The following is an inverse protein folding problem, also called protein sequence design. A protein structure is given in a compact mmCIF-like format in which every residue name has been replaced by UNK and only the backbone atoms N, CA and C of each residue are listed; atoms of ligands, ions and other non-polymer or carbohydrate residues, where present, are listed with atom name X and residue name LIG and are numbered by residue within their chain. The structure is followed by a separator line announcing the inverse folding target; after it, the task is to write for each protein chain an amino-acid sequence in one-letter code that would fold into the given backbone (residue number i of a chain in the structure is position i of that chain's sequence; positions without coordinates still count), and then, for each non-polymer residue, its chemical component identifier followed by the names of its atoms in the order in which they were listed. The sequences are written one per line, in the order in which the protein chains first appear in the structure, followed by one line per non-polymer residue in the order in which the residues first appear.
data_IF_042436530798
#
_entry.id   IF_042436530798
#
_cell.length_a   1.000
_cell.length_b   1.000
_cell.length_c   1.000
_cell.angle_alpha   90.00
_cell.angle_beta   90.00
_cell.angle_gamma   90.00
#
_symmetry.space_group_name_H-M   'P 1'
#
loop_
_entity.id
_entity.type
_entity.pdbx_description
1 polymer ?
#
# COMPACT_ATOMS: atom_id res chain seq x y z
N UNK A 1 54.54 -8.69 -39.57
CA UNK A 1 53.36 -8.70 -39.54
C UNK A 1 52.47 -9.07 -40.79
N UNK A 2 52.21 -9.98 -41.20
CA UNK A 2 52.02 -10.50 -42.61
C UNK A 2 50.25 -9.87 -42.59
N UNK A 3 49.62 -9.72 -43.74
CA UNK A 3 48.48 -8.68 -44.45
C UNK A 3 47.34 -9.47 -43.23
N UNK A 4 47.77 -11.12 -43.31
CA UNK A 4 46.61 -11.90 -42.51
C UNK A 4 46.60 -11.20 -41.26
N UNK A 5 47.58 -11.12 -40.55
CA UNK A 5 47.69 -11.31 -39.08
C UNK A 5 47.26 -9.69 -38.76
N UNK A 6 47.61 -8.46 -40.09
CA UNK A 6 46.98 -7.50 -39.99
C UNK A 6 45.28 -6.98 -39.94
N UNK A 7 44.90 -7.91 -40.94
CA UNK A 7 43.28 -8.26 -41.24
C UNK A 7 42.51 -8.37 -39.80
N UNK A 8 43.62 -9.68 -39.22
CA UNK A 8 42.74 -10.46 -38.23
C UNK A 8 42.38 -9.39 -36.77
N UNK A 9 43.98 -8.60 -36.73
CA UNK A 9 43.89 -7.79 -35.60
C UNK A 9 43.16 -6.33 -35.66
N UNK A 10 42.77 -6.37 -36.41
CA UNK A 10 42.03 -4.82 -37.40
C UNK A 10 40.39 -4.97 -37.07
N UNK A 11 40.06 -6.19 -37.72
CA UNK A 11 38.77 -6.72 -38.00
C UNK A 11 38.36 -7.46 -36.21
N UNK A 12 39.15 -7.08 -35.41
CA UNK A 12 38.62 -7.84 -34.26
C UNK A 12 38.64 -6.43 -33.21
N UNK A 13 39.26 -5.53 -34.01
CA UNK A 13 39.36 -4.15 -32.65
C UNK A 13 37.92 -3.58 -32.97
N UNK A 14 37.21 -3.50 -34.54
CA UNK A 14 36.17 -2.45 -34.78
C UNK A 14 34.66 -3.28 -34.44
N UNK A 15 34.69 -4.52 -34.09
CA UNK A 15 33.51 -5.11 -33.21
C UNK A 15 33.52 -4.80 -31.86
N UNK A 16 34.64 -4.62 -31.39
CA UNK A 16 35.31 -4.73 -29.76
C UNK A 16 34.95 -3.03 -29.49
N UNK A 17 35.29 -2.00 -30.39
CA UNK A 17 35.15 -0.69 -29.98
C UNK A 17 33.26 -0.68 -30.01
N UNK A 18 32.67 -0.87 -31.35
CA UNK A 18 31.35 -0.75 -31.34
C UNK A 18 30.34 -1.48 -29.93
N UNK A 19 30.93 -3.03 -29.56
CA UNK A 19 30.77 -3.30 -28.30
C UNK A 19 30.96 -2.70 -27.13
N UNK A 20 31.73 -1.74 -26.93
CA UNK A 20 32.22 -1.26 -25.79
C UNK A 20 31.37 0.18 -26.01
N UNK A 21 31.57 0.72 -26.96
CA UNK A 21 30.06 1.79 -27.38
C UNK A 21 28.91 1.62 -27.03
N UNK A 22 28.29 0.31 -27.47
CA UNK A 22 27.30 -0.34 -27.30
C UNK A 22 26.68 -0.56 -25.71
N UNK A 23 27.80 -1.35 -24.69
CA UNK A 23 28.09 -1.42 -23.37
C UNK A 23 27.70 -0.12 -22.70
N UNK A 24 28.52 0.98 -23.14
CA UNK A 24 28.94 2.62 -22.35
C UNK A 24 27.37 3.19 -22.54
N UNK A 25 26.98 2.97 -23.95
CA UNK A 25 25.13 3.36 -24.13
C UNK A 25 24.49 2.39 -23.15
N UNK A 26 24.33 1.64 -22.88
CA UNK A 26 23.36 1.21 -22.03
C UNK A 26 23.72 1.05 -20.85
N UNK A 27 24.99 1.35 -20.47
CA UNK A 27 25.43 2.22 -18.97
C UNK A 27 25.58 1.01 -18.45
N UNK A 28 25.75 -0.68 -18.95
CA UNK A 28 26.10 -1.80 -18.10
C UNK A 28 27.87 -1.70 -17.45
N UNK A 29 28.93 -0.83 -17.49
CA UNK A 29 29.62 -0.48 -17.21
C UNK A 29 29.80 0.47 -16.34
N UNK A 30 27.96 1.23 -16.16
CA UNK A 30 28.00 2.20 -15.02
C UNK A 30 27.92 1.56 -13.64
N UNK A 31 27.69 0.78 -13.69
CA UNK A 31 26.81 -0.05 -12.19
C UNK A 31 28.16 -1.02 -11.70
N UNK A 32 29.64 -0.83 -12.01
CA UNK A 32 30.42 -1.46 -11.23
C UNK A 32 31.00 -0.46 -10.25
N UNK A 33 30.77 0.82 -9.97
CA UNK A 33 30.79 1.83 -9.03
C UNK A 33 30.27 0.38 -7.68
N UNK A 34 30.96 1.00 -6.94
CA UNK A 34 31.45 0.39 -5.31
C UNK A 34 29.65 -0.08 -5.00
N UNK A 35 29.41 -1.07 -4.53
CA UNK A 35 28.40 -1.73 -4.05
C UNK A 35 27.33 -0.58 -2.93
N UNK A 36 26.82 0.66 -3.56
CA UNK A 36 25.76 1.42 -2.62
C UNK A 36 24.65 1.03 -1.79
N UNK A 37 24.50 1.09 -0.79
CA UNK A 37 23.27 0.60 -0.05
C UNK A 37 21.91 0.47 -1.23
N UNK A 38 21.37 -0.58 -1.11
CA UNK A 38 20.20 -0.54 -2.09
C UNK A 38 19.25 0.35 -1.46
N UNK A 39 19.19 1.01 -0.32
CA UNK A 39 18.45 1.70 -0.05
C UNK A 39 18.73 3.39 0.74
N UNK A 40 20.14 3.52 0.41
CA UNK A 40 20.07 4.93 0.05
C UNK A 40 19.50 5.79 -0.80
N UNK A 41 19.48 6.99 0.30
CA UNK A 41 17.77 7.76 -1.04
C UNK A 41 18.37 8.08 -2.22
N UNK A 42 17.50 7.86 -2.95
CA UNK A 42 17.48 8.45 -4.40
C UNK A 42 16.68 9.83 -4.73
N UNK A 43 17.16 10.48 -5.82
CA UNK A 43 16.43 11.75 -6.23
C UNK A 43 15.12 11.39 -7.19
N UNK A 44 14.06 11.75 -6.57
CA UNK A 44 13.09 11.49 -7.45
C UNK A 44 12.74 12.22 -9.06
N UNK A 45 12.12 11.46 -10.00
CA UNK A 45 12.34 11.77 -11.46
C UNK A 45 11.96 13.09 -11.72
N UNK A 46 11.26 13.71 -10.67
CA UNK A 46 10.69 15.62 -11.26
C UNK A 46 10.23 15.55 -9.15
N UNK A 47 10.02 17.09 -8.97
CA UNK A 47 9.78 17.24 -7.90
C UNK A 47 8.10 16.76 -7.60
N UNK A 48 8.56 16.20 -6.51
CA UNK A 48 7.60 15.22 -5.10
C UNK A 48 6.37 16.16 -4.51
N UNK A 49 5.42 15.50 -4.88
CA UNK A 49 4.41 16.64 -3.77
C UNK A 49 4.17 16.06 -2.60
N UNK A 50 4.42 14.69 -2.17
CA UNK A 50 4.84 13.83 -1.27
C UNK A 50 5.88 13.08 -0.93
N UNK A 51 6.65 12.92 0.14
CA UNK A 51 7.38 12.77 0.92
C UNK A 51 6.92 10.81 0.85
N UNK A 52 5.82 11.23 1.90
CA UNK A 52 5.38 9.77 2.85
C UNK A 52 4.09 9.36 2.37
N UNK A 53 3.82 7.92 1.93
CA UNK A 53 2.72 7.37 2.06
C UNK A 53 1.96 6.30 2.93
N UNK A 54 0.72 6.40 3.54
CA UNK A 54 -0.47 5.91 4.50
C UNK A 54 -1.83 5.05 3.37
N UNK A 55 -1.05 3.72 3.85
CA UNK A 55 -2.02 2.97 2.92
C UNK A 55 -2.89 2.52 3.93
N UNK A 56 -4.38 2.84 4.05
CA UNK A 56 -5.35 2.24 5.50
C UNK A 56 -6.39 1.18 4.36
N UNK A 57 -5.47 0.24 4.43
CA UNK A 57 -5.95 -1.48 3.44
C UNK A 57 -7.36 -2.08 4.18
N UNK A 58 -8.60 -1.89 3.97
CA UNK A 58 -9.66 -2.57 4.52
C UNK A 58 -9.81 -3.79 3.89
N UNK A 59 -9.47 -5.05 4.29
CA UNK A 59 -9.38 -5.96 3.94
C UNK A 59 -10.25 -6.99 3.95
N UNK A 60 -11.11 -7.48 3.05
CA UNK A 60 -12.41 -7.92 2.60
C UNK A 60 -13.35 -7.20 1.87
N UNK A 61 -12.93 -5.84 1.36
CA UNK A 61 -13.70 -4.84 0.38
C UNK A 61 -14.96 -4.59 1.39
N UNK A 62 -14.38 -3.40 1.36
CA UNK A 62 -15.85 -2.28 2.12
C UNK A 62 -16.91 -2.64 0.90
N UNK A 63 -18.40 -2.03 1.05
CA UNK A 63 -19.04 -2.27 0.20
C UNK A 63 -19.10 -0.44 -0.08
N UNK A 64 -18.83 0.00 -1.18
CA UNK A 64 -18.93 1.46 -1.94
C UNK A 64 -20.14 2.03 -1.55
N UNK A 65 -21.78 1.31 -1.69
CA UNK A 65 -23.00 1.74 -1.93
C UNK A 65 -23.09 2.46 -0.38
N UNK A 66 -22.62 1.63 1.06
CA UNK A 66 -22.94 1.31 1.85
C UNK A 66 -21.46 2.85 2.88
N UNK A 67 -20.69 3.15 1.84
CA UNK A 67 -20.22 3.97 2.67
C UNK A 67 -19.12 5.05 2.09
N UNK A 68 -19.28 5.37 0.53
CA UNK A 68 -18.84 6.46 -0.01
C UNK A 68 -19.46 6.76 -1.20
N UNK A 69 -20.41 5.96 -2.04
CA UNK A 69 -20.96 5.93 -3.02
C UNK A 69 -22.45 5.78 -2.95
N UNK A 70 -23.13 7.34 -2.29
CA UNK A 70 -24.84 6.78 -2.20
C UNK A 70 -25.61 6.73 -3.67
N UNK A 71 -26.63 5.84 -4.03
CA UNK A 71 -27.26 5.36 -4.60
C UNK A 71 -28.96 5.36 -4.09
N UNK A 72 -29.56 6.66 -4.91
CA UNK A 72 -31.04 6.86 -4.79
C UNK A 72 -31.69 5.99 -4.77
N UNK A 73 -31.39 5.20 -6.11
CA UNK A 73 -32.24 4.60 -7.42
C UNK A 73 -32.10 2.97 -6.54
N UNK A 74 -31.63 2.83 -5.46
CA UNK A 74 -31.82 1.27 -4.24
C UNK A 74 -32.63 1.80 -3.77
N UNK A 75 -33.33 2.87 -2.85
CA UNK A 75 -34.42 2.64 -2.19
C UNK A 75 -35.36 2.39 -3.21
N UNK A 76 -35.79 3.38 -4.01
CA UNK A 76 -36.46 3.34 -4.91
C UNK A 76 -36.26 1.54 -5.49
N UNK A 77 -35.61 0.78 -5.44
CA UNK A 77 -35.70 -0.62 -6.13
C UNK A 77 -35.53 -1.25 -5.30
N UNK A 78 -35.52 -1.42 -3.96
CA UNK A 78 -35.17 -1.89 -2.95
C UNK A 78 -36.40 -3.79 -3.41
N UNK A 79 -35.64 -4.63 -2.71
CA UNK A 79 -36.49 -6.06 -3.00
C UNK A 79 -37.05 -6.00 -4.14
N UNK A 80 -36.50 -5.48 -5.29
CA UNK A 80 -36.64 -5.86 -6.64
C UNK A 80 -35.41 -6.92 -7.00
N UNK A 81 -35.97 -7.61 -8.07
CA UNK A 81 -34.40 -8.65 -8.94
C UNK A 81 -34.26 -7.51 -9.99
N UNK A 82 -32.69 -7.48 -9.59
CA UNK A 82 -31.73 -7.14 -10.59
C UNK A 82 -31.73 -7.59 -12.67
N UNK A 83 -31.91 -6.63 -12.74
CA UNK A 83 -32.18 -6.81 -14.72
C UNK A 83 -31.02 -6.40 -15.65
N UNK A 84 -29.64 -5.72 -14.71
CA UNK A 84 -28.72 -4.88 -15.56
C UNK A 84 -27.61 -6.15 -16.30
N UNK A 85 -28.36 -7.32 -16.57
CA UNK A 85 -27.13 -8.64 -17.38
C UNK A 85 -26.13 -8.67 -16.70
N UNK A 86 -26.08 -8.78 -15.20
CA UNK A 86 -24.91 -9.41 -14.80
C UNK A 86 -26.15 -10.51 -13.72
N UNK A 87 -26.01 -11.76 -14.08
CA UNK A 87 -26.75 -12.87 -14.18
C UNK A 87 -25.89 -13.41 -12.87
N UNK A 88 -25.03 -13.80 -12.30
CA UNK A 88 -24.43 -14.56 -11.63
C UNK A 88 -23.01 -13.55 -10.87
N UNK A 89 -23.19 -14.17 -9.55
CA UNK A 89 -22.21 -13.36 -8.78
C UNK A 89 -20.65 -14.27 -8.85
N UNK A 90 -19.73 -13.45 -8.09
CA UNK A 90 -19.03 -13.96 -7.78
C UNK A 90 -18.23 -15.70 -7.45
N UNK A 91 -19.49 -16.04 -7.11
CA UNK A 91 -19.63 -17.75 -6.26
C UNK A 91 -20.05 -18.26 -7.25
N UNK A 92 -20.85 -17.74 -8.67
CA UNK A 92 -21.53 -19.07 -9.58
C UNK A 92 -22.55 -18.94 -8.60
N UNK A 93 -23.63 -17.88 -7.59
CA UNK A 93 -24.74 -17.88 -7.41
C UNK A 93 -25.84 -17.19 -8.48
N UNK A 94 -26.53 -17.27 -8.93
CA UNK A 94 -27.65 -16.35 -9.33
C UNK A 94 -27.59 -14.90 -8.13
N UNK A 95 -27.49 -13.85 -8.77
CA UNK A 95 -27.25 -12.40 -8.06
C UNK A 95 -28.82 -12.43 -7.21
N UNK A 96 -28.70 -11.76 -6.49
CA UNK A 96 -30.13 -11.46 -5.31
C UNK A 96 -30.73 -10.73 -5.65
N UNK A 97 -31.69 -10.10 -5.13
CA UNK A 97 -32.50 -8.74 -4.82
C UNK A 97 -31.87 -7.65 -4.61
N UNK A 98 -31.82 -6.65 -5.62
CA UNK A 98 -31.40 -5.22 -4.78
C UNK A 98 -32.28 -4.71 -3.72
N UNK A 99 -30.91 -4.27 -2.88
CA UNK A 99 -30.60 -3.82 -1.81
C UNK A 99 -30.34 -2.30 -1.20
N UNK A 100 -30.86 -1.68 -0.78
CA UNK A 100 -30.52 -0.39 -0.78
C UNK A 100 -29.60 -0.43 0.67
N UNK A 101 -29.27 0.64 0.69
CA UNK A 101 -27.64 0.77 2.07
C UNK A 101 -28.95 0.99 3.22
N UNK A 102 -28.40 0.00 4.60
CA UNK A 102 -29.19 0.46 5.71
C UNK A 102 -28.55 1.76 6.36
N UNK A 103 -27.54 2.21 6.05
CA UNK A 103 -26.86 3.66 6.06
C UNK A 103 -27.16 4.60 5.79
N UNK A 104 -27.53 5.95 6.89
CA UNK A 104 -28.15 7.03 6.10
C UNK A 104 -26.84 7.59 5.24
N UNK A 105 -26.96 8.72 4.56
CA UNK A 105 -25.87 9.32 3.43
C UNK A 105 -26.39 11.22 4.20
N UNK A 106 -25.13 11.42 4.45
CA UNK A 106 -25.55 13.14 4.61
C UNK A 106 -24.38 13.79 4.21
N UNK A 107 -24.67 14.72 3.86
CA UNK A 107 -23.35 16.26 3.43
C UNK A 107 -22.95 16.51 4.08
N UNK A 108 -21.22 16.62 4.18
CA UNK A 108 -20.36 17.17 5.08
C UNK A 108 -19.43 18.11 4.21
N UNK A 109 -18.67 18.78 4.98
CA UNK A 109 -18.02 19.98 4.49
C UNK A 109 -18.64 21.27 4.16
N UNK A 110 -17.93 21.86 3.57
CA UNK A 110 -17.84 23.06 2.59
C UNK A 110 -18.35 22.67 1.34
N UNK A 111 -17.38 21.17 0.84
CA UNK A 111 -17.74 20.83 -0.70
C UNK A 111 -19.19 20.02 -0.42
N UNK A 112 -20.03 19.64 0.54
CA UNK A 112 -21.03 19.04 0.23
C UNK A 112 -21.10 17.57 -0.03
N UNK A 113 -19.96 16.85 0.52
CA UNK A 113 -19.08 15.65 0.25
C UNK A 113 -20.39 14.62 0.72
N UNK A 114 -21.15 13.98 0.15
CA UNK A 114 -22.17 12.88 0.70
C UNK A 114 -21.14 11.49 1.53
N UNK A 115 -21.17 11.15 2.83
CA UNK A 115 -20.71 10.72 3.47
C UNK A 115 -21.34 9.47 4.59
N UNK A 116 -21.93 8.18 4.76
CA UNK A 116 -22.13 7.31 5.17
C UNK A 116 -22.05 7.50 6.91
N UNK A 117 -23.22 7.30 7.46
CA UNK A 117 -22.98 7.19 8.61
C UNK A 117 -22.02 6.09 9.74
N UNK A 118 -21.53 5.25 8.72
CA UNK A 118 -20.59 4.96 9.49
C UNK A 118 -19.43 5.46 9.71
N UNK A 119 -19.36 6.91 9.03
CA UNK A 119 -18.06 7.47 9.50
C UNK A 119 -17.71 8.47 9.89
N UNK A 120 -18.28 8.84 10.83
CA UNK A 120 -18.78 10.51 11.79
C UNK A 120 -17.66 11.58 12.55
N UNK A 121 -16.57 10.25 12.27
CA UNK A 121 -15.26 11.19 12.88
C UNK A 121 -14.48 11.74 11.37
N UNK A 122 -14.82 10.95 10.50
CA UNK A 122 -13.71 10.82 8.67
C UNK A 122 -14.46 12.24 8.69
N UNK A 123 -15.62 11.77 8.49
CA UNK A 123 -16.36 13.20 7.89
C UNK A 123 -16.49 14.25 8.14
N UNK A 124 -15.85 15.01 9.36
CA UNK A 124 -15.84 16.20 9.84
C UNK A 124 -14.27 16.77 9.40
N UNK A 125 -13.61 15.65 7.65
CA UNK A 125 -12.31 15.85 6.96
C UNK A 125 -12.86 16.00 5.81
N UNK A 126 -14.56 15.89 5.41
CA UNK A 126 -15.15 15.55 4.47
C UNK A 126 -14.27 16.48 2.90
N UNK A 127 -14.16 18.22 3.16
CA UNK A 127 -13.00 19.00 2.45
C UNK A 127 -11.75 18.22 2.32
N UNK A 128 -11.43 17.75 2.63
CA UNK A 128 -9.56 17.26 2.88
C UNK A 128 -9.49 15.80 1.40
N UNK A 129 -11.01 15.15 1.54
CA UNK A 129 -11.10 13.78 0.45
C UNK A 129 -11.27 13.98 -0.22
N UNK A 130 -10.68 13.19 -1.41
CA UNK A 130 -10.80 13.04 -2.69
C UNK A 130 -11.31 11.43 -3.06
N UNK A 131 -12.48 11.37 -2.68
CA UNK A 131 -13.11 9.86 -3.07
C UNK A 131 -12.83 9.26 -4.64
N UNK A 132 -12.55 8.74 -5.06
CA UNK A 132 -12.28 7.65 -5.97
C UNK A 132 -13.45 6.97 -6.43
N UNK A 133 -14.33 6.94 -6.75
CA UNK A 133 -15.92 6.32 -7.04
C UNK A 133 -16.35 5.28 -8.24
N UNK A 134 -15.01 5.21 -9.31
CA UNK A 134 -15.11 4.55 -9.88
C UNK A 134 -14.02 3.38 -10.19
N UNK A 135 -13.76 3.49 -9.28
CA UNK A 135 -12.64 1.80 -9.29
C UNK A 135 -12.99 0.47 -9.71
N UNK A 136 -12.15 -0.02 -9.95
CA UNK A 136 -11.86 -1.26 -10.95
C UNK A 136 -11.10 -1.71 -10.22
N UNK A 137 -11.09 -3.33 -10.71
CA UNK A 137 -10.30 -4.35 -10.67
C UNK A 137 -10.52 -5.62 -11.57
N UNK A 138 -9.54 -6.87 -11.79
CA UNK A 138 -9.76 -7.40 -12.38
C UNK A 138 -9.71 -8.83 -11.97
N UNK A 139 -10.23 -9.30 -10.72
CA UNK A 139 -10.74 -10.00 -10.41
C UNK A 139 -11.77 -9.88 -9.13
N UNK A 140 -12.68 -11.06 -8.98
CA UNK A 140 -13.58 -10.79 -7.71
C UNK A 140 -13.03 -12.06 -6.52
N UNK A 141 -11.92 -12.35 -6.41
CA UNK A 141 -11.58 -13.41 -5.56
C UNK A 141 -10.36 -12.54 -4.51
N UNK A 142 -10.58 -12.80 -3.18
CA UNK A 142 -9.67 -11.68 -2.17
C UNK A 142 -8.43 -12.16 -2.26
N UNK A 143 -7.88 -13.11 -2.38
CA UNK A 143 -6.35 -14.05 -2.93
C UNK A 143 -6.22 -12.82 -3.66
N UNK A 144 -6.39 -12.90 -5.13
CA UNK A 144 -5.60 -11.92 -5.63
C UNK A 144 -6.15 -10.42 -5.96
N UNK A 145 -7.07 -9.86 -5.49
CA UNK A 145 -7.50 -9.07 -5.22
C UNK A 145 -6.86 -8.10 -3.93
N UNK A 146 -6.54 -8.64 -3.15
CA UNK A 146 -5.32 -7.91 -2.36
C UNK A 146 -4.02 -7.77 -2.91
N UNK A 147 -3.25 -9.20 -3.64
CA UNK A 147 -2.22 -9.45 -4.51
C UNK A 147 -2.21 -7.99 -5.43
N UNK A 148 -3.50 -8.22 -6.22
CA UNK A 148 -3.54 -7.08 -7.90
C UNK A 148 -3.67 -5.66 -6.56
N UNK A 149 -4.12 -5.07 -5.77
CA UNK A 149 -4.38 -3.85 -5.28
C UNK A 149 -2.65 -3.41 -4.63
N UNK A 150 -1.86 -4.62 -4.04
CA UNK A 150 -0.79 -3.95 -3.52
C UNK A 150 0.61 -4.37 -4.71
N UNK A 151 0.31 -5.20 -5.38
CA UNK A 151 1.66 -5.07 -6.35
C UNK A 151 1.17 -5.16 -8.27
N UNK A 152 0.02 -4.10 -8.54
CA UNK A 152 -0.54 -4.44 -9.85
C UNK A 152 -0.83 -5.82 -10.85
N UNK A 153 -0.48 -7.09 -9.85
CA UNK A 153 -0.93 -8.25 -10.43
C UNK A 153 -1.72 -9.05 -10.23
N UNK A 154 -2.52 -9.50 -10.55
CA UNK A 154 -3.45 -11.03 -10.10
C UNK A 154 -2.52 -12.10 -9.88
N UNK A 155 -1.62 -12.13 -9.74
CA UNK A 155 -0.45 -13.24 -9.85
C UNK A 155 0.36 -12.97 -8.23
N UNK A 156 0.77 -13.64 -7.66
CA UNK A 156 1.94 -13.55 -6.64
C UNK A 156 3.23 -13.51 -7.07
N UNK A 157 4.57 -13.30 -6.50
CA UNK A 157 5.72 -12.84 -6.84
C UNK A 157 6.11 -11.90 -7.61
N UNK A 158 4.98 -11.07 -7.85
CA UNK A 158 5.47 -9.74 -8.10
C UNK A 158 5.65 -8.50 -7.22
N UNK A 159 6.63 -7.59 -6.71
CA UNK A 159 7.13 -6.42 -5.81
C UNK A 159 5.53 -5.79 -5.42
N UNK A 160 5.44 -5.47 -4.57
CA UNK A 160 4.68 -4.71 -3.86
C UNK A 160 4.87 -3.13 -4.26
N UNK A 161 3.61 -1.99 -4.29
CA UNK A 161 3.97 -0.65 -3.96
C UNK A 161 5.29 -0.04 -3.23
N UNK A 162 4.85 -0.54 -1.76
CA UNK A 162 5.91 -0.23 -0.97
C UNK A 162 7.39 -0.26 -0.99
N UNK A 163 7.54 -2.32 -2.39
CA UNK A 163 8.83 -2.11 -2.66
C UNK A 163 9.47 -1.02 -3.50
N UNK A 164 8.65 -1.06 -4.89
CA UNK A 164 8.88 -0.23 -5.78
C UNK A 164 8.87 1.11 -5.04
N UNK A 165 8.53 2.17 -3.77
CA UNK A 165 8.66 3.21 -3.14
C UNK A 165 9.85 3.41 -2.84
N UNK A 166 10.33 1.91 -2.34
CA UNK A 166 11.66 1.91 -1.63
C UNK A 166 12.87 1.66 -2.53
N UNK A 167 12.50 1.28 -3.70
CA UNK A 167 13.72 0.82 -4.95
C UNK A 167 13.80 1.86 -5.89
N UNK A 168 12.62 3.31 -6.06
CA UNK A 168 12.45 3.84 -6.55
C UNK A 168 13.33 5.50 -5.79
N UNK A 169 13.02 5.67 -4.29
CA UNK A 169 13.34 6.52 -3.77
C UNK A 169 14.26 6.05 -2.51
N UNK A 170 14.55 4.71 -2.25
CA UNK A 170 15.30 4.58 -0.88
C UNK A 170 14.62 4.60 0.32
N UNK A 171 15.46 5.05 1.75
CA UNK A 171 15.42 5.02 2.67
C UNK A 171 15.52 6.89 3.11
N UNK A 172 15.11 7.69 4.06
CA UNK A 172 14.51 8.87 4.61
C UNK A 172 15.68 8.90 5.83
N UNK A 173 15.72 7.40 6.43
CA UNK A 173 15.85 6.68 7.59
C UNK A 173 16.85 5.68 7.70
N UNK A 174 18.21 5.73 8.39
CA UNK A 174 18.96 5.10 8.35
C UNK A 174 18.49 3.92 9.59
N UNK A 175 17.69 4.05 10.25
CA UNK A 175 17.38 3.24 12.05
C UNK A 175 16.30 2.42 11.97
N UNK A 176 15.27 3.03 11.07
CA UNK A 176 13.76 2.19 10.41
C UNK A 176 13.99 1.73 9.30
N UNK A 177 12.64 0.85 9.13
CA UNK A 177 12.82 0.52 7.87
C UNK A 177 11.87 1.57 6.96
N UNK A 178 12.01 1.08 5.35
CA UNK A 178 11.75 2.47 4.52
C UNK A 178 9.98 2.35 4.14
N UNK A 179 9.69 0.56 4.69
CA UNK A 179 8.36 0.02 4.37
C UNK A 179 8.10 -1.09 5.68
N UNK A 180 7.13 -0.50 6.07
CA UNK A 180 6.38 -0.55 7.28
C UNK A 180 4.84 -1.30 7.26
N UNK A 181 4.64 -1.95 7.64
CA UNK A 181 3.48 -2.90 7.36
C UNK A 181 3.00 -3.43 8.97
N UNK A 182 1.82 -3.23 9.23
CA UNK A 182 0.82 -3.53 10.44
C UNK A 182 -0.34 -4.48 10.09
N UNK A 183 -0.64 -5.11 10.46
CA UNK A 183 -1.40 -6.57 10.23
C UNK A 183 -2.43 -6.46 11.37
N UNK A 184 -3.86 -6.63 11.10
CA UNK A 184 -4.78 -6.65 11.72
C UNK A 184 -4.50 -7.96 13.01
N UNK A 185 -4.54 -8.23 14.16
CA UNK A 185 -4.66 -9.21 15.23
C UNK A 185 -5.42 -10.37 15.30
N UNK A 186 -6.54 -10.59 14.15
CA UNK A 186 -7.42 -11.72 14.32
C UNK A 186 -6.88 -12.77 13.15
N UNK A 187 -6.00 -11.72 12.65
CA UNK A 187 -4.79 -12.52 10.96
C UNK A 187 -3.94 -11.51 10.16
N UNK A 188 -3.31 -12.18 9.44
CA UNK A 188 -3.00 -11.02 7.72
C UNK A 188 -3.97 -11.16 6.92
N UNK A 189 -4.19 -10.06 5.95
CA UNK A 189 -4.54 -10.01 4.63
C UNK A 189 -4.82 -11.63 3.92
N UNK A 190 -5.76 -11.99 3.04
CA UNK A 190 -5.79 -13.22 2.37
C UNK A 190 -4.37 -13.02 1.52
N UNK A 191 -3.35 -14.29 1.38
CA UNK A 191 -2.13 -13.87 0.60
C UNK A 191 -0.88 -13.50 1.31
N UNK A 192 -1.51 -13.12 2.70
CA UNK A 192 -0.55 -12.79 3.91
C UNK A 192 1.09 -12.14 3.48
N UNK A 193 2.08 -12.74 3.79
CA UNK A 193 3.39 -11.37 3.26
C UNK A 193 3.68 -11.87 1.73
N UNK A 194 2.64 -12.27 0.83
CA UNK A 194 2.64 -11.87 -0.58
C UNK A 194 2.37 -10.87 -1.01
N UNK A 195 1.58 -9.94 -0.04
CA UNK A 195 0.66 -8.38 -0.29
C UNK A 195 2.32 -7.73 -0.21
N UNK A 196 2.93 -7.43 1.04
CA UNK A 196 4.15 -6.89 1.01
C UNK A 196 5.57 -7.40 1.00
N UNK A 197 5.84 -8.38 -0.23
CA UNK A 197 6.93 -9.17 -0.58
C UNK A 197 7.37 -7.83 -1.59
N UNK A 198 9.08 -7.91 -1.53
CA UNK A 198 9.74 -7.47 -2.80
C UNK A 198 9.82 -8.91 -4.04
N UNK A 199 9.01 -9.70 -3.87
CA UNK A 199 8.67 -10.03 -5.41
C UNK A 199 10.44 -10.68 -5.88
N UNK A 200 10.27 -10.06 -7.33
CA UNK A 200 11.55 -10.62 -7.99
C UNK A 200 12.75 -9.64 -7.32
N UNK A 201 12.47 -8.34 -6.72
CA UNK A 201 13.58 -6.96 -6.61
C UNK A 201 14.22 -8.19 -5.46
N UNK A 202 15.50 -7.56 -4.72
CA UNK A 202 16.38 -7.61 -3.63
C UNK A 202 15.06 -7.80 -2.30
N UNK A 203 15.17 -8.55 -1.58
CA UNK A 203 14.33 -8.47 0.14
C UNK A 203 14.76 -7.45 1.06
N UNK A 204 15.72 -6.70 0.38
CA UNK A 204 16.20 -5.20 0.99
C UNK A 204 14.61 -4.27 0.77
N UNK A 205 13.64 -4.35 -0.27
CA UNK A 205 12.92 -3.54 -0.40
C UNK A 205 11.52 -4.00 0.10
N UNK A 206 11.38 -5.30 0.49
CA UNK A 206 9.77 -5.95 1.32
C UNK A 206 9.91 -5.34 2.97
N UNK A 207 8.81 -5.40 2.77
CA UNK A 207 7.79 -4.70 3.97
C UNK A 207 8.31 -5.09 5.19
N UNK A 208 8.13 -4.36 6.16
CA UNK A 208 8.76 -5.33 7.74
C UNK A 208 7.16 -4.96 8.75
N UNK A 209 7.15 -6.11 8.73
CA UNK A 209 6.11 -6.23 9.47
C UNK A 209 6.53 -5.98 11.05
N UNK A 210 5.29 -4.81 11.33
CA UNK A 210 5.86 -4.63 12.83
C UNK A 210 4.26 -4.97 13.44
N UNK A 211 4.48 -4.90 14.99
CA UNK A 211 3.17 -5.23 15.71
C UNK A 211 2.78 -4.32 16.13
N UNK A 212 1.72 -3.82 16.85
CA UNK A 212 0.77 -2.76 17.47
C UNK A 212 1.10 -2.96 18.83
N UNK A 213 1.42 -4.08 19.75
CA UNK A 213 1.83 -4.01 21.05
C UNK A 213 2.53 -5.16 21.00
N UNK A 214 3.39 -5.17 22.35
CA UNK A 214 4.58 -6.10 22.89
C UNK A 214 5.89 -5.46 21.91
N UNK A 215 6.60 -6.48 21.65
CA UNK A 215 7.77 -6.29 20.72
C UNK A 215 7.71 -6.44 19.25
N UNK A 216 8.11 -4.76 18.89
CA UNK A 216 7.84 -4.21 17.52
C UNK A 216 7.85 -4.97 16.55
N UNK A 217 9.29 -5.82 16.71
CA UNK A 217 9.37 -6.95 15.35
C UNK A 217 9.81 -8.17 16.14
N UNK A 218 9.57 -9.22 15.74
CA UNK A 218 10.11 -10.39 16.54
C UNK A 218 11.17 -10.83 16.08
N UNK A 219 11.93 -11.41 17.48
CA UNK A 219 13.14 -11.47 17.65
C UNK A 219 14.37 -10.67 17.37
N UNK A 220 13.52 -9.53 17.58
CA UNK A 220 14.54 -7.97 17.39
C UNK A 220 15.53 -7.80 18.76
N UNK A 221 14.73 -8.27 19.60
CA UNK A 221 15.76 -7.89 20.76
C UNK A 221 17.44 -9.03 20.61
N UNK A 222 18.11 -7.77 21.44
CA UNK A 222 19.38 -8.64 21.40
C UNK A 222 19.29 -10.08 22.71
N UNK A 223 19.83 -11.33 21.96
CA UNK A 223 19.55 -12.63 22.46
C UNK A 223 20.36 -12.85 23.97
N UNK A 224 19.45 -13.49 25.08
CA UNK A 224 20.14 -13.40 26.79
C UNK A 224 21.22 -13.80 26.86
N UNK A 225 22.53 -13.40 27.46
CA UNK A 225 23.44 -14.08 27.32
C UNK A 225 24.56 -13.40 25.85
N UNK A 226 23.83 -12.01 25.87
CA UNK A 226 24.70 -11.53 24.18
C UNK A 226 24.90 -10.20 24.71
N UNK A 227 26.14 -9.89 25.13
CA UNK A 227 26.20 -8.10 25.18
C UNK A 227 25.64 -7.08 24.65
N UNK A 228 25.63 -6.38 24.14
CA UNK A 228 25.54 -5.06 22.95
C UNK A 228 27.12 -5.04 22.25
N UNK A 229 28.25 -5.24 23.36
CA UNK A 229 29.79 -5.10 22.75
C UNK A 229 29.95 -6.52 21.61
N UNK A 230 29.51 -7.49 22.28
CA UNK A 230 29.53 -9.15 21.93
C UNK A 230 28.72 -9.16 20.20
N UNK A 231 27.72 -8.41 20.54
CA UNK A 231 26.77 -8.37 19.21
C UNK A 231 27.61 -7.89 18.04
N UNK A 232 27.72 -6.69 18.24
CA UNK A 232 28.35 -5.36 17.60
C UNK A 232 29.80 -6.08 16.85
N UNK A 233 30.58 -7.00 17.96
CA UNK A 233 32.02 -7.32 17.86
C UNK A 233 31.49 -8.78 16.51
N UNK A 234 30.86 -9.52 16.55
CA UNK A 234 29.93 -10.64 15.80
C UNK A 234 29.28 -10.44 14.45
N UNK A 235 28.72 -8.65 14.43
CA UNK A 235 28.16 -8.15 13.01
C UNK A 235 29.45 -7.79 12.33
N UNK A 236 30.10 -6.93 13.03
CA UNK A 236 31.44 -6.26 11.92
C UNK A 236 32.12 -7.56 11.87
N UNK A 237 32.74 -8.50 12.33
CA UNK A 237 33.60 -9.75 11.44
C UNK A 237 32.37 -10.58 10.52
N UNK A 238 31.41 -10.42 10.64
CA UNK A 238 30.24 -10.94 9.92
C UNK A 238 30.46 -9.93 8.15
N UNK A 239 30.40 -8.68 8.43
CA UNK A 239 30.59 -7.93 7.65
C UNK A 239 31.91 -7.90 6.72
N UNK A 240 32.94 -8.01 7.85
CA UNK A 240 34.20 -8.60 6.88
C UNK A 240 34.18 -9.97 6.19
N UNK A 241 33.35 -10.48 6.24
CA UNK A 241 33.36 -11.99 5.67
C UNK A 241 32.56 -11.67 4.42
N UNK A 242 31.21 -11.07 4.61
CA UNK A 242 30.60 -10.71 3.53
C UNK A 242 31.21 -10.05 2.51
N UNK A 243 32.33 -8.78 2.86
CA UNK A 243 33.12 -7.79 2.24
C UNK A 243 34.02 -8.81 1.25
N UNK A 244 35.03 -9.86 1.91
CA UNK A 244 35.69 -10.39 1.48
C UNK A 244 35.06 -11.56 0.16
N UNK A 245 33.73 -12.50 0.60
CA UNK A 245 33.10 -13.28 -0.28
C UNK A 245 32.92 -12.12 -1.33
N UNK A 246 32.51 -10.66 -1.24
CA UNK A 246 31.80 -9.97 -2.12
C UNK A 246 32.65 -10.19 -3.16
N UNK A 247 33.81 -9.23 -3.30
CA UNK A 247 35.10 -8.96 -4.23
C UNK A 247 35.34 -10.30 -4.95
N UNK A 248 35.14 -11.40 -4.38
CA UNK A 248 35.08 -12.30 -5.33
C UNK A 248 33.83 -12.93 -6.65
N UNK A 249 33.10 -11.88 -6.56
CA UNK A 249 31.59 -12.39 -6.64
C UNK A 249 31.08 -10.70 -7.07
N UNK A 250 31.78 -10.18 -8.20
CA UNK A 250 31.21 -8.44 -8.53
C UNK A 250 29.93 -8.86 -9.04
N UNK A 251 29.05 -8.49 -8.91
CA UNK A 251 27.43 -8.10 -9.35
C UNK A 251 26.36 -8.75 -8.17
N UNK A 252 26.45 -9.49 -7.00
CA UNK A 252 25.28 -9.82 -6.52
C UNK A 252 24.67 -8.93 -5.37
N UNK A 253 24.02 -8.06 -5.88
CA UNK A 253 22.84 -6.95 -5.39
C UNK A 253 22.55 -7.78 -3.97
N UNK A 254 21.73 -9.34 -4.32
CA UNK A 254 21.06 -9.77 -2.92
C UNK A 254 22.65 -9.63 -1.83
N UNK A 255 23.66 -9.95 -2.00
CA UNK A 255 24.49 -10.12 -0.50
C UNK A 255 24.73 -8.42 -0.01
N UNK A 256 25.05 -8.18 -0.74
CA UNK A 256 24.86 -5.91 -0.36
C UNK A 256 23.45 -6.00 0.67
N UNK A 257 22.37 -6.45 0.26
CA UNK A 257 21.22 -5.74 0.12
C UNK A 257 20.58 -6.75 1.83
N UNK A 258 21.24 -8.36 1.99
CA UNK A 258 21.63 -9.20 2.96
C UNK A 258 22.70 -8.39 4.77
N UNK A 259 23.86 -7.92 3.54
CA UNK A 259 24.82 -7.37 4.73
C UNK A 259 24.16 -5.90 5.31
N UNK A 260 22.94 -5.12 4.33
CA UNK A 260 22.30 -3.74 5.16
C UNK A 260 21.52 -4.26 6.07
N UNK A 261 20.51 -5.06 5.48
CA UNK A 261 19.46 -6.11 6.71
C UNK A 261 19.63 -6.47 7.93
N UNK A 262 21.01 -7.08 8.20
CA UNK A 262 21.39 -7.15 9.41
C UNK A 262 22.07 -5.68 10.47
N UNK A 263 22.40 -4.95 9.69
CA UNK A 263 22.87 -3.65 10.52
C UNK A 263 21.66 -2.63 10.59
N UNK A 264 20.46 -3.29 9.68
CA UNK A 264 19.30 -2.19 10.32
C UNK A 264 18.87 -3.01 11.24
N UNK A 265 18.51 -4.23 11.20
CA UNK A 265 18.23 -4.78 12.32
C UNK A 265 18.53 -4.53 14.02
N UNK A 266 19.78 -4.50 13.45
CA UNK A 266 20.18 -3.94 14.83
C UNK A 266 20.18 -2.44 15.28
N UNK A 267 20.16 -1.77 14.16
CA UNK A 267 19.92 0.10 14.80
C UNK A 267 18.47 -0.40 14.90
N UNK A 268 17.80 -0.99 14.73
CA UNK A 268 16.06 -1.27 14.40
C UNK A 268 16.51 -1.75 16.18
N UNK A 269 17.08 -1.86 16.67
CA UNK A 269 16.84 -2.73 18.08
C UNK A 269 16.17 -2.00 19.07
N UNK A 270 16.68 -0.37 19.14
CA UNK A 270 16.49 0.86 19.91
C UNK A 270 15.09 1.29 19.52
N UNK A 271 15.65 2.15 18.67
CA UNK A 271 14.23 2.99 17.52
C UNK A 271 13.40 2.32 17.40
N UNK A 272 13.18 1.37 17.23
CA UNK A 272 11.72 0.36 17.17
C UNK A 272 10.87 0.74 17.84
N UNK A 273 11.20 -0.06 19.41
CA UNK A 273 11.04 -0.16 20.60
C UNK A 273 10.66 1.12 21.22
N UNK A 274 11.69 2.19 21.11
CA UNK A 274 10.99 3.56 21.45
C UNK A 274 9.88 3.87 20.76
N UNK A 275 9.44 3.66 19.23
CA UNK A 275 8.59 4.21 18.47
C UNK A 275 6.92 3.45 18.73
N UNK A 276 7.06 2.17 19.45
CA UNK A 276 5.88 1.86 19.35
C UNK A 276 5.50 1.59 21.20
N UNK A 277 6.59 2.67 21.86
CA UNK A 277 6.29 2.70 23.18
C UNK A 277 5.79 4.12 22.87
N UNK A 278 3.86 4.02 23.47
CA UNK A 278 2.97 5.06 23.56
C UNK A 278 2.92 6.00 24.76
N UNK A 279 3.26 4.92 25.70
CA UNK A 279 3.07 5.33 27.25
C UNK A 279 3.86 6.77 27.62
N UNK A 280 4.54 7.22 26.47
CA UNK A 280 5.17 9.18 26.50
C UNK A 280 3.97 9.78 25.56
N UNK A 281 2.70 9.20 25.33
CA UNK A 281 1.97 9.73 24.48
C UNK A 281 1.15 10.30 25.89
N UNK A 282 0.29 12.12 25.66
CA UNK A 282 -0.18 12.61 26.26
C UNK A 282 -1.74 11.76 26.39
N UNK A 283 -2.52 12.28 27.54
CA UNK A 283 -3.70 11.67 27.46
C UNK A 283 -4.87 12.24 26.63
N UNK A 284 -4.30 13.51 26.07
CA UNK A 284 -5.33 13.39 25.46
C UNK A 284 -5.11 13.05 23.42
N UNK A 285 -3.47 12.65 23.26
CA UNK A 285 -3.48 12.16 22.41
C UNK A 285 -4.02 10.68 22.59
N UNK A 286 -3.98 10.21 23.33
CA UNK A 286 -4.32 8.75 23.56
C UNK A 286 -5.76 8.37 23.84
N UNK A 287 -6.78 9.75 23.97
CA UNK A 287 -8.12 9.62 24.11
C UNK A 287 -8.39 10.44 22.50
N UNK A 288 -7.73 10.74 21.28
CA UNK A 288 -8.13 11.28 20.33
C UNK A 288 -7.98 10.00 19.56
N UNK A 289 -6.73 9.18 19.31
CA UNK A 289 -6.82 7.80 18.64
C UNK A 289 -7.79 7.10 19.21
N UNK A 290 -8.19 6.66 20.04
CA UNK A 290 -9.33 6.00 21.16
C UNK A 290 -8.36 4.91 21.33
N UNK A 291 -7.42 4.46 22.01
CA UNK A 291 -6.18 3.52 22.22
C UNK A 291 -6.61 3.08 23.77
N UNK A 292 -7.51 3.64 24.06
CA UNK A 292 -8.14 3.12 25.46
C UNK A 292 -9.72 2.72 25.33
N UNK A 293 -10.47 3.09 24.61
CA UNK A 293 -11.33 2.40 24.31
C UNK A 293 -11.45 1.13 23.38
N UNK A 294 -11.80 -0.54 24.14
CA UNK A 294 -11.26 -1.84 23.37
C UNK A 294 -11.80 -2.03 22.11
N UNK A 295 -12.61 -0.66 21.39
CA UNK A 295 -13.36 -1.11 20.14
C UNK A 295 -12.33 -0.70 19.33
N UNK A 296 -11.87 0.62 19.43
CA UNK A 296 -10.89 1.53 18.36
C UNK A 296 -9.24 1.08 18.74
N UNK A 297 -8.58 0.07 20.60
CA UNK A 297 -7.67 0.15 20.83
C UNK A 297 -6.51 -0.16 19.72
N UNK A 298 -6.65 -1.19 18.96
CA UNK A 298 -5.27 -2.08 17.88
C UNK A 298 -5.64 -0.91 17.08
N UNK A 299 -6.44 -0.55 16.44
CA UNK A 299 -6.17 0.31 15.29
C UNK A 299 -5.67 1.89 15.60
N UNK A 300 -6.21 2.45 16.61
CA UNK A 300 -5.32 3.56 17.17
C UNK A 300 -4.17 3.79 17.40
N UNK A 301 -3.71 2.26 17.84
CA UNK A 301 -2.22 2.48 18.26
C UNK A 301 -1.65 2.16 17.28
N UNK A 302 -2.01 1.62 16.29
CA UNK A 302 -1.29 1.18 14.61
C UNK A 302 -1.35 2.76 14.14
N UNK A 303 -2.41 3.89 13.75
CA UNK A 303 -2.29 5.07 13.50
C UNK A 303 -1.38 6.08 14.52
N UNK A 304 -1.13 5.96 15.65
CA UNK A 304 -0.37 6.84 16.51
C UNK A 304 0.63 6.10 15.98
N UNK A 305 1.54 5.03 16.05
CA UNK A 305 2.40 4.68 15.75
C UNK A 305 2.99 4.85 14.21
N UNK A 306 1.92 5.09 13.52
CA UNK A 306 2.15 5.59 12.10
C UNK A 306 2.36 6.95 11.66
N UNK A 307 1.78 7.32 13.18
CA UNK A 307 2.39 9.51 13.03
C UNK A 307 3.86 9.00 13.57
N UNK A 308 4.15 8.45 14.39
CA UNK A 308 5.49 8.24 15.02
C UNK A 308 6.41 8.01 14.01
N UNK A 309 6.18 6.89 13.06
CA UNK A 309 7.04 6.53 11.98
C UNK A 309 7.31 7.45 10.93
N UNK A 310 6.21 8.17 10.57
CA UNK A 310 6.13 9.19 9.71
C UNK A 310 7.30 10.47 10.21
N UNK A 311 6.99 10.74 11.28
CA UNK A 311 7.95 11.87 11.76
C UNK A 311 9.61 11.27 12.18
N UNK A 312 9.96 9.96 11.90
CA UNK A 312 11.00 9.32 11.98
C UNK A 312 11.88 9.13 10.56
N UNK A 313 10.91 9.30 9.55
CA UNK A 313 11.41 9.46 7.73
C UNK A 313 10.75 8.11 7.22
N UNK A 314 9.86 7.35 8.16
CA UNK A 314 9.52 6.08 6.66
C UNK A 314 8.25 6.62 5.84
N UNK A 315 8.96 6.32 4.83
CA UNK A 315 8.42 6.64 3.86
C UNK A 315 6.88 5.47 3.44
N UNK A 316 6.77 4.63 3.31
CA UNK A 316 5.77 3.84 2.98
C UNK A 316 5.10 2.90 4.16
N UNK A 317 3.63 3.40 4.64
CA UNK A 317 3.37 2.23 6.10
C UNK A 317 2.18 2.14 5.30
N UNK A 318 1.86 0.76 5.69
CA UNK A 318 0.74 0.21 5.73
C UNK A 318 0.05 -0.86 6.59
N UNK A 319 -1.29 -0.52 6.78
CA UNK A 319 -2.50 -0.51 7.97
C UNK A 319 -3.44 -1.40 7.59
N UNK A 320 -3.33 -2.74 7.89
CA UNK A 320 -4.90 -3.55 7.55
C UNK A 320 -5.49 -3.56 8.41
N UNK A 321 -6.75 -3.32 8.48
CA UNK A 321 -8.14 -3.40 9.20
C UNK A 321 -9.01 -4.87 8.73
N UNK A 322 -8.71 -5.70 9.57
CA UNK A 322 -9.78 -6.58 9.07
C UNK A 322 -8.62 -8.30 8.83
N UNK A 323 -8.33 -9.28 9.67
CA UNK A 323 -7.60 -10.60 9.49
C UNK A 323 -8.49 -11.55 9.54
N UNK A 324 -7.92 -12.85 9.20
CA UNK A 324 -8.65 -13.92 9.09
C UNK A 324 -9.30 -13.97 7.62
N UNK A 325 -10.70 -14.46 8.23
CA UNK A 325 -11.48 -15.06 6.59
C UNK A 325 -12.56 -14.35 7.51
N UNK A 326 -14.16 -14.38 6.39
CA UNK A 326 -15.50 -13.47 6.91
C UNK A 326 -15.31 -12.69 7.41
N UNK A 327 -16.08 -12.94 8.94
CA UNK A 327 -16.66 -11.59 9.66
C UNK A 327 -15.82 -10.85 10.06
N UNK A 328 -14.20 -11.90 10.27
CA UNK A 328 -13.20 -10.92 11.11
C UNK A 328 -12.83 -10.03 10.20
N UNK A 329 -12.73 -9.78 9.12
CA UNK A 329 -12.76 -8.75 8.08
C UNK A 329 -13.89 -8.57 6.68
N UNK A 330 -13.37 -6.69 6.03
CA UNK A 330 -14.69 -6.55 5.43
C UNK A 330 -15.82 -7.21 4.37
N UNK A 331 -15.25 -8.63 4.47
CA UNK A 331 -15.96 -9.23 4.07
C UNK A 331 -17.34 -10.04 4.08
N UNK A 332 -18.31 -8.52 3.99
CA UNK A 332 -20.43 -8.99 4.34
C UNK A 332 -20.98 -9.90 3.70
N UNK A 333 -20.72 -11.10 3.38
CA UNK A 333 -21.46 -12.01 2.94
C UNK A 333 -22.93 -12.34 3.57
N UNK A 334 -22.78 -12.46 5.11
CA UNK A 334 -23.68 -12.35 6.25
C UNK A 334 -23.58 -11.20 6.58
N UNK A 335 -25.15 -10.39 7.10
CA UNK A 335 -24.91 -9.66 8.08
C UNK A 335 -24.33 -8.82 7.94
N UNK A 336 -24.25 -8.10 6.52
CA UNK A 336 -23.00 -7.10 6.16
C UNK A 336 -23.65 -5.52 7.43
N UNK A 337 -24.41 -5.58 7.44
CA UNK A 337 -25.39 -4.08 8.54
C UNK A 337 -24.18 -4.56 9.80
N UNK A 338 -24.08 -5.62 10.72
CA UNK A 338 -23.08 -5.84 11.64
C UNK A 338 -21.55 -5.69 11.30
N UNK A 339 -21.29 -6.57 10.08
CA UNK A 339 -20.27 -6.26 9.48
C UNK A 339 -19.48 -5.49 9.71
N UNK A 340 -20.27 -4.17 8.45
CA UNK A 340 -19.78 -2.42 8.60
C UNK A 340 -20.00 -2.17 9.53
N UNK A 341 -20.73 -1.96 10.63
CA UNK A 341 -20.90 -1.37 11.62
C UNK A 341 -19.66 -1.60 12.49
N UNK A 342 -19.16 -3.02 12.73
CA UNK A 342 -17.79 -3.63 13.81
C UNK A 342 -17.00 -2.44 12.94
N UNK A 343 -16.75 -3.66 11.57
CA UNK A 343 -15.09 -2.53 11.66
C UNK A 343 -15.00 -0.92 10.97
N UNK A 344 -16.04 -0.77 10.25
CA UNK A 344 -16.03 1.14 10.56
C UNK A 344 -15.66 1.71 12.47
N UNK A 345 -16.34 1.21 12.84
CA UNK A 345 -16.50 1.32 14.39
C UNK A 345 -14.59 1.30 15.03
N UNK A 346 -14.25 0.27 14.23
CA UNK A 346 -12.94 -0.11 15.00
C UNK A 346 -11.97 1.25 14.01
N UNK A 347 -12.24 1.24 12.75
CA UNK A 347 -11.15 2.39 11.81
C UNK A 347 -11.51 3.75 12.28
N UNK A 348 -13.08 4.78 12.38
CA UNK A 348 -13.77 6.02 11.90
C UNK A 348 -12.62 6.88 12.47
N UNK A 349 -12.71 6.82 13.92
CA UNK A 349 -12.05 7.66 15.18
C UNK A 349 -10.36 7.49 15.33
N UNK A 350 -9.39 6.41 14.89
CA UNK A 350 -8.01 6.40 14.69
C UNK A 350 -7.63 6.88 13.09
N UNK A 351 -8.64 7.06 11.96
CA UNK A 351 -8.26 7.23 11.06
C UNK A 351 -8.80 9.04 11.11
N UNK A 352 -9.46 9.83 11.48
CA UNK A 352 -9.53 10.39 11.94
C UNK A 352 -9.27 11.48 12.72
N UNK A 353 -8.49 10.99 13.82
CA UNK A 353 -7.25 11.28 14.68
C UNK A 353 -5.79 11.03 13.94
N UNK A 354 -5.42 10.31 13.07
CA UNK A 354 -4.46 10.11 12.18
C UNK A 354 -4.63 11.69 11.38
N UNK A 355 -5.64 11.84 10.72
CA UNK A 355 -5.67 13.05 9.86
C UNK A 355 -5.61 14.17 10.68
N UNK A 356 -5.86 14.64 11.91
CA UNK A 356 -5.81 15.81 13.05
C UNK A 356 -4.25 16.11 13.31
N UNK A 357 -3.73 14.87 13.64
CA UNK A 357 -2.43 14.85 13.91
C UNK A 357 -1.53 15.07 12.76
N UNK A 358 -1.58 14.57 12.08
CA UNK A 358 -0.58 15.08 10.28
C UNK A 358 -0.96 16.83 10.58
N UNK A 359 -2.09 17.29 10.20
CA UNK A 359 -2.15 18.72 10.04
C UNK A 359 -1.43 19.75 11.20
N UNK A 360 -1.87 18.93 12.39
CA UNK A 360 -1.51 19.48 13.60
C UNK A 360 -0.05 19.60 13.73
N UNK A 361 0.88 18.63 13.28
CA UNK A 361 2.08 17.86 13.19
C UNK A 361 3.17 18.77 11.97
N UNK A 362 2.26 19.03 11.17
CA UNK A 362 3.11 19.88 9.66
C UNK A 362 3.48 18.62 8.91
N UNK A 363 2.80 17.21 8.98
CA UNK A 363 3.00 16.24 8.11
C UNK A 363 2.01 15.59 7.41
N UNK A 364 1.13 16.94 7.16
CA UNK A 364 -0.23 16.40 6.00
C UNK A 364 0.56 16.99 4.69
N UNK A 365 0.88 18.03 4.53
CA UNK A 365 1.68 18.48 3.41
C UNK A 365 2.74 17.84 2.72
N UNK A 366 3.05 16.88 3.23
CA UNK A 366 4.44 15.44 2.86
C UNK A 366 3.64 14.46 2.70
N UNK A 367 2.36 13.72 3.46
CA UNK A 367 2.13 12.55 3.52
C UNK A 367 0.14 12.33 2.79
N UNK A 368 0.38 11.00 1.54
CA UNK A 368 -0.81 10.90 0.97
C UNK A 368 -0.94 9.77 1.71
N UNK A 369 -2.45 9.74 2.41
CA UNK A 369 -3.34 8.74 3.01
C UNK A 369 -4.27 8.02 1.52
N UNK A 370 -4.11 7.09 1.75
CA UNK A 370 -4.92 5.93 0.80
C UNK A 370 -5.64 5.03 1.74
N UNK A 371 -7.15 5.26 1.37
CA UNK A 371 -7.91 4.29 1.74
C UNK A 371 -8.72 3.63 0.79
N UNK A 372 -8.78 2.35 1.43
CA UNK A 372 -10.19 1.23 0.67
C UNK A 372 -9.66 -0.07 0.88
N UNK A 373 -10.02 -1.13 0.37
CA UNK A 373 -10.10 -2.48 -0.05
C UNK A 373 -9.93 -2.89 -1.25
N UNK A 374 -9.74 -4.42 -1.56
CA UNK A 374 -9.16 -4.75 -2.71
C UNK A 374 -10.27 -4.91 -3.84
N UNK A 375 -11.65 -4.86 -3.87
CA UNK A 375 -12.87 -4.22 -4.74
C UNK A 375 -14.52 -4.09 -3.20
N UNK A 376 -15.20 -4.10 -3.82
CA UNK A 376 -16.74 -3.80 -3.06
C UNK A 376 -17.17 -4.26 -3.42
N UNK A 377 -18.79 -4.63 -3.12
CA UNK A 377 -19.77 -5.25 -2.73
C UNK A 377 -20.83 -4.59 -3.86
N UNK A 378 -21.39 -6.32 -4.27
CA UNK A 378 -22.84 -5.63 -5.33
C UNK A 378 -23.96 -5.03 -4.32
N UNK A 379 -24.88 -4.65 -5.02
CA UNK A 379 -25.97 -3.59 -4.54
C UNK A 379 -27.15 -4.63 -4.19
N UNK A 380 -26.69 -5.89 -4.25
CA UNK A 380 -28.11 -6.83 -4.45
C UNK A 380 -27.68 -7.47 -2.61
N UNK A 381 -28.66 -8.20 -2.10
CA UNK A 381 -28.26 -9.27 -1.16
C UNK A 381 -28.28 -10.28 -1.70
N UNK A 382 -27.66 -11.12 -0.72
CA UNK A 382 -27.11 -12.64 -0.31
C UNK A 382 -27.94 -12.76 0.72
N UNK A 383 -28.54 -13.96 0.85
CA UNK A 383 -29.76 -14.37 2.18
C UNK A 383 -30.96 -13.52 2.30
N UNK A 384 -31.57 -14.00 3.17
CA UNK A 384 -32.84 -13.21 3.63
C UNK A 384 -33.29 -12.83 5.16
N UNK A 385 -32.81 -13.35 5.58
CA UNK A 385 -32.51 -12.93 7.53
C UNK A 385 -31.66 -11.70 7.67
N UNK A 386 -30.39 -12.44 7.17
CA UNK A 386 -29.11 -11.33 7.44
C UNK A 386 -28.56 -11.31 6.46
N UNK A 387 -28.82 -10.51 5.47
CA UNK A 387 -28.41 -9.93 4.12
C UNK A 387 -26.74 -9.44 3.76
N UNK A 388 -26.12 -9.77 3.40
CA UNK A 388 -25.29 -9.71 2.87
C UNK A 388 -25.00 -9.32 1.79
N UNK A 389 -23.70 -8.69 0.94
CA UNK A 389 -23.99 -8.19 -0.19
C UNK A 389 -22.64 -9.43 -0.92
N UNK A 390 -22.23 -9.38 -1.61
CA UNK A 390 -21.15 -10.43 -2.44
C UNK A 390 -20.60 -9.57 -3.13
N UNK A 391 -18.97 -10.05 -3.65
CA UNK A 391 -18.14 -9.07 -4.16
C UNK A 391 -18.46 -8.72 -5.09
N UNK A 392 -18.09 -7.54 -5.69
CA UNK A 392 -17.83 -6.66 -6.68
C UNK A 392 -16.60 -5.83 -7.12
N UNK A 393 -16.01 -6.47 -8.19
CA UNK A 393 -15.00 -6.06 -8.82
C UNK A 393 -14.96 -4.99 -9.89
N UNK A 394 -16.30 -4.78 -10.37
CA UNK A 394 -16.70 -4.06 -11.68
C UNK A 394 -16.87 -2.71 -11.06
N UNK A 395 -17.39 -2.20 -10.19
CA UNK A 395 -17.16 -0.44 -9.64
C UNK A 395 -17.08 -0.71 -7.86
N UNK A 396 -16.13 0.30 -7.42
CA UNK A 396 -15.83 0.05 -6.21
C UNK A 396 -15.61 1.51 -5.52
N UNK A 397 -15.19 2.34 -4.43
CA UNK A 397 -15.15 3.50 -3.95
C UNK A 397 -13.69 2.93 -3.11
N UNK A 398 -12.81 4.01 -3.65
CA UNK A 398 -11.67 4.42 -2.18
C UNK A 398 -11.73 6.01 -2.45
N UNK A 399 -10.87 6.48 -1.53
CA UNK A 399 -10.43 7.34 -1.05
C UNK A 399 -8.97 8.13 -0.58
N UNK A 400 -8.35 8.84 -1.21
CA UNK A 400 -7.56 10.42 -1.55
C UNK A 400 -7.76 11.31 -0.41
N UNK A 401 -6.28 11.86 0.33
CA UNK A 401 -5.93 12.57 0.78
C UNK A 401 -4.66 13.20 1.46
N UNK A 402 -3.92 14.38 1.11
CA UNK A 402 -2.73 14.89 2.03
C UNK A 402 -2.24 15.21 0.65
N UNK A 403 -0.98 15.51 0.57
CA UNK A 403 -0.18 16.05 0.07
C UNK A 403 -0.10 16.04 -1.28
N UNK A 404 -0.53 17.15 -2.24
CA UNK A 404 -0.89 17.00 -3.70
C UNK A 404 -2.21 16.75 -4.12
N UNK A 405 -3.01 15.81 -3.01
CA UNK A 405 -4.27 15.57 -3.41
C UNK A 405 -5.18 16.83 -3.35
N UNK A 406 -6.04 16.87 -4.30
CA UNK A 406 -6.93 17.44 -4.25
C UNK A 406 -8.60 17.30 -3.43
N UNK A 407 -8.64 17.79 -2.41
CA UNK A 407 -9.99 17.27 -1.49
C UNK A 407 -11.42 17.90 -1.79
N UNK A 408 -12.55 17.59 -1.12
CA UNK A 408 -13.38 18.04 -1.26
C UNK A 408 -14.26 17.80 -2.30
N UNK A 409 -13.84 16.57 -2.93
CA UNK A 409 -14.44 16.29 -4.24
C UNK A 409 -15.30 14.42 -4.38
N UNK A 410 -15.97 14.04 -5.38
CA UNK A 410 -15.42 12.78 -5.96
C UNK A 410 -15.42 12.50 -7.23
N UNK A 411 -14.34 11.70 -7.97
CA UNK A 411 -14.12 11.56 -9.12
C UNK A 411 -14.86 9.99 -9.53
N UNK A 412 -15.16 10.04 -11.05
CA UNK A 412 -16.11 9.13 -11.40
C UNK A 412 -17.43 8.94 -10.52
N UNK A 413 -18.29 7.56 -10.94
CA UNK A 413 -19.42 7.06 -10.66
C UNK A 413 -19.55 5.95 -11.03
N UNK A 414 -19.93 4.43 -10.32
CA UNK A 414 -20.66 3.54 -10.87
C UNK A 414 -22.32 3.76 -11.46
N UNK A 415 -22.68 3.13 -12.15
CA UNK A 415 -24.30 3.31 -12.20
C UNK A 415 -25.11 3.79 -11.89
N UNK A 416 -26.22 3.55 -11.89
CA UNK A 416 -27.56 4.50 -11.45
C UNK A 416 -27.54 3.25 -9.75
N UNK A 417 -27.12 1.98 -10.01
CA UNK A 417 -27.89 1.29 -9.00
C UNK A 417 -26.13 0.77 -8.06
N UNK A 418 -24.68 1.22 -8.73
CA UNK A 418 -23.73 1.02 -7.90
C UNK A 418 -22.81 -0.28 -8.15
N UNK A 419 -22.97 -1.11 -9.65
CA UNK A 419 -22.60 -2.17 -9.99
C UNK A 419 -21.11 -1.73 -10.94
N UNK A 420 -21.13 -1.08 -11.42
CA UNK A 420 -20.00 -0.88 -12.67
C UNK A 420 -19.55 0.56 -13.03
N UNK A 421 -18.49 0.73 -12.59
CA UNK A 421 -17.51 1.87 -12.84
C UNK A 421 -18.12 2.38 -14.55
N UNK A 422 -18.62 3.70 -14.77
CA UNK A 422 -19.39 3.81 -16.21
C UNK A 422 -18.83 5.39 -16.09
N UNK A 423 -18.33 6.06 -15.62
CA UNK A 423 -17.59 7.49 -15.81
C UNK A 423 -16.54 7.62 -15.01
N UNK A 424 -15.63 8.31 -15.64
CA UNK A 424 -13.69 8.15 -14.93
C UNK A 424 -13.47 6.76 -14.67
N UNK A 425 -13.89 5.72 -15.29
CA UNK A 425 -13.48 4.32 -14.65
C UNK A 425 -11.83 4.06 -14.35
N UNK A 426 -11.55 4.23 -12.90
CA UNK A 426 -10.25 3.85 -12.30
C UNK A 426 -9.79 2.59 -12.16
N UNK A 427 -8.83 2.15 -12.82
CA UNK A 427 -8.12 0.91 -12.74
C UNK A 427 -6.86 0.70 -11.25
N UNK A 428 -7.02 -0.25 -10.73
CA UNK A 428 -6.00 -0.28 -10.00
C UNK A 428 -4.53 -0.11 -10.35
N UNK A 429 -4.26 -0.42 -11.21
CA UNK A 429 -2.88 0.41 -11.95
C UNK A 429 -2.77 1.48 -12.51
N UNK A 430 -4.00 3.00 -12.01
CA UNK A 430 -4.34 4.69 -12.17
C UNK A 430 -3.80 4.79 -11.20
N UNK A 431 -4.58 3.92 -10.19
CA UNK A 431 -4.26 4.44 -8.07
C UNK A 431 -2.49 4.38 -7.98
N UNK A 432 -1.91 3.22 -8.75
CA UNK A 432 -0.31 2.94 -8.33
C UNK A 432 0.14 4.24 -9.02
N UNK A 433 0.07 4.43 -10.44
CA UNK A 433 0.27 5.33 -11.50
C UNK A 433 0.43 7.03 -10.35
N UNK A 434 -0.98 7.39 -10.13
CA UNK A 434 -1.33 8.35 -9.25
C UNK A 434 -0.29 8.74 -8.38
N UNK A 435 -0.38 7.26 -7.28
CA UNK A 435 0.43 7.65 -5.85
C UNK A 435 1.97 8.15 -6.26
N UNK A 436 2.64 7.12 -7.57
CA UNK A 436 3.91 7.06 -7.43
C UNK A 436 3.87 8.87 -8.17
N UNK A 437 3.46 9.13 -9.19
CA UNK A 437 3.47 10.60 -9.77
C UNK A 437 3.38 11.52 -8.14
N UNK A 438 2.74 11.48 -7.45
CA UNK A 438 2.62 12.03 -6.14
C UNK A 438 4.06 11.97 -5.40
N UNK A 439 4.64 11.04 -5.40
CA UNK A 439 5.89 10.62 -4.69
C UNK A 439 6.99 11.17 -5.66
N UNK A 440 7.02 11.71 -6.55
CA UNK A 440 7.67 12.65 -7.62
C UNK A 440 8.39 11.03 -8.56
N UNK A 441 8.03 10.28 -8.96
CA UNK A 441 8.06 9.19 -9.63
C UNK A 441 7.29 8.48 -10.89
N UNK A 442 7.75 9.19 -11.92
CA UNK A 442 7.06 8.50 -13.03
C UNK A 442 7.29 7.00 -13.33
N UNK A 443 6.25 6.52 -13.27
CA UNK A 443 5.31 5.07 -13.32
C UNK A 443 6.02 4.48 -14.70
N UNK A 444 6.38 4.81 -15.53
CA UNK A 444 6.74 4.32 -16.95
C UNK A 444 8.58 4.48 -16.79
N UNK A 445 8.69 5.18 -16.23
CA UNK A 445 10.31 5.48 -15.52
C UNK A 445 11.10 4.14 -15.21
N UNK A 446 9.89 4.28 -13.86
CA UNK A 446 10.66 3.15 -12.67
C UNK A 446 10.59 1.80 -12.99
N UNK A 447 11.27 1.44 -13.81
CA UNK A 447 11.35 -0.15 -14.27
C UNK A 447 12.53 -1.03 -13.37
N UNK A 448 12.34 -2.58 -13.37
CA UNK A 448 13.46 -2.92 -13.33
C UNK A 448 13.68 -4.08 -13.87
N UNK A 449 14.70 -4.24 -14.12
CA UNK A 449 15.08 -5.83 -15.11
C UNK A 449 15.01 -6.94 -14.37
N UNK A 450 14.13 -7.72 -15.11
CA UNK A 450 13.93 -9.45 -14.48
C UNK A 450 13.82 -9.99 -15.84
N UNK A 451 14.15 -11.22 -16.00
CA UNK A 451 13.89 -12.10 -17.15
C UNK A 451 13.85 -11.65 -18.59
N UNK A 452 14.93 -10.79 -18.41
CA UNK A 452 14.55 -10.20 -20.23
C UNK A 452 13.98 -9.36 -20.45
N UNK A 453 13.53 -8.17 -19.34
CA UNK A 453 12.37 -6.92 -19.17
C UNK A 453 12.47 -6.36 -18.19
N UNK A 454 11.88 -5.21 -18.75
CA UNK A 454 12.08 -3.66 -17.74
C UNK A 454 10.56 -3.82 -17.26
N UNK A 455 10.47 -4.44 -16.06
CA UNK A 455 9.29 -4.34 -15.57
C UNK A 455 8.83 -3.00 -15.10
N UNK A 456 7.30 -3.03 -15.06
CA UNK A 456 6.94 -1.85 -13.77
C UNK A 456 5.93 -2.08 -12.98
N UNK A 457 5.14 -1.73 -11.82
CA UNK A 457 3.86 -2.03 -11.46
C UNK A 457 2.54 -1.57 -12.04
N UNK A 458 2.53 -0.78 -12.89
CA UNK A 458 1.56 -0.70 -13.81
C UNK A 458 1.41 -1.74 -14.64
N UNK A 459 2.56 -2.02 -15.29
CA UNK A 459 2.77 -3.42 -16.45
C UNK A 459 2.40 -2.51 -17.51
N UNK A 460 1.86 -2.92 -18.30
CA UNK A 460 1.09 -1.72 -19.39
C UNK A 460 -0.39 -1.13 -19.71
N UNK A 461 -0.41 -1.02 -18.51
CA UNK A 461 -1.85 -0.21 -18.04
C UNK A 461 -0.95 1.40 -17.51
N UNK A 462 -1.84 1.74 -16.50
CA UNK A 462 -1.71 3.15 -15.69
C UNK A 462 -1.62 4.57 -16.16
N UNK A 463 -2.82 5.04 -15.92
CA UNK A 463 -2.98 6.52 -16.32
C UNK A 463 -2.83 6.75 -15.02
N UNK A 464 -2.08 8.63 -14.78
CA UNK A 464 -2.25 9.12 -13.46
C UNK A 464 -3.60 10.01 -13.43
N UNK A 465 -4.46 9.90 -12.31
CA UNK A 465 -6.01 10.37 -12.19
C UNK A 465 -5.89 11.54 -12.10
N UNK A 466 -5.17 12.75 -13.13
CA UNK A 466 -5.14 14.72 -13.00
C UNK A 466 -6.06 15.15 -12.52
N UNK A 467 -7.40 14.45 -12.19
CA UNK A 467 -8.48 15.02 -11.69
C UNK A 467 -7.96 15.16 -10.14
N UNK A 468 -7.66 14.14 -9.80
CA UNK A 468 -7.25 14.28 -8.19
C UNK A 468 -6.54 14.51 -7.71
N UNK A 469 -5.29 15.88 -8.70
CA UNK A 469 -4.04 16.24 -8.28
C UNK A 469 -4.49 17.92 -8.02
N UNK A 470 -4.25 18.11 -6.83
CA UNK A 470 -3.66 19.69 -6.89
C UNK A 470 -2.94 20.62 -7.24
#
# INVERSE_FOLDING_TARGET
MNRRQWLMNTAARFPMLALTDLLLRDQHFAQAATPSNPLSPKPPHFPAKAKRCVFLFMNGGPSQVDTFDPKPALEKHHGTAYNGGIEVGSNGRPIGRLMKSPFPFTQHGQSGLPISSLFPNIAKFADDLCVLRSMYTDTAAHASGCIQMNTGSVLIGKPSLGSWLSYGLGSANENLPSYVVMSDPRGGPIGSASNWSAGYMPGAFQGTLFRSGGAPVLDLATPQGITKKSQRDALDLLQNLNRQHQQTRLAEAELEARIQSYELAYRMQTTAAETVDLDKETEETRRMYGIDNPRTADFGRKCLITRRLLERGVRFIQLYSGGGHLEDTWDGHADCITNHKLHAGETDQPIAALIADLKRTGLWDETILVWGGEFGRTPTSEGVDKPGRDHDWHGFSMWMAGAGVKGGQAIGATDELGFKAVEDPIHVSDLHATILHLMGLDHTKLTYFYQGFNQRITGVRGNVVSKALA
#
